data_IF_322140891513
#
_entry.id   IF_322140891513
#
_cell.length_a   1.000
_cell.length_b   1.000
_cell.length_c   1.000
_cell.angle_alpha   90.00
_cell.angle_beta   90.00
_cell.angle_gamma   90.00
#
_symmetry.space_group_name_H-M   'P 1'
#
loop_
_entity.id
_entity.type
_entity.pdbx_description
1 polymer ?
#
# COMPACT_ATOMS: atom_id res chain seq x y z
N UNK A 1 3.87 10.59 10.07
CA UNK A 1 4.11 11.71 8.84
C UNK A 1 4.42 10.83 7.54
N UNK A 2 5.55 10.27 7.38
CA UNK A 2 5.97 9.35 6.27
C UNK A 2 4.61 8.72 5.57
N UNK A 3 4.37 8.05 6.83
CA UNK A 3 3.03 6.61 6.34
C UNK A 3 2.27 7.12 5.69
N UNK A 4 1.90 8.32 6.08
CA UNK A 4 0.50 9.09 5.63
C UNK A 4 0.82 9.60 4.50
N UNK A 5 1.89 10.38 4.21
CA UNK A 5 2.17 10.65 2.47
C UNK A 5 2.40 9.94 1.74
N UNK A 6 2.81 8.43 1.97
CA UNK A 6 3.22 7.36 1.43
C UNK A 6 1.67 6.63 0.90
N UNK A 7 0.14 6.87 2.09
CA UNK A 7 -1.07 6.66 1.76
C UNK A 7 -1.70 7.39 1.15
N UNK A 8 -1.40 8.61 1.25
CA UNK A 8 -2.36 9.90 0.31
C UNK A 8 -1.55 9.76 -1.15
N UNK A 9 -0.28 9.21 -1.74
CA UNK A 9 0.92 9.28 -2.64
C UNK A 9 -0.29 7.70 -3.75
N UNK A 10 -0.52 6.53 -3.19
CA UNK A 10 -0.75 5.42 -3.39
C UNK A 10 -2.36 5.76 -3.82
N UNK A 11 -3.04 6.35 -2.77
CA UNK A 11 -4.88 6.62 -2.90
C UNK A 11 -4.98 7.50 -4.08
N UNK A 12 -4.14 8.72 -4.44
CA UNK A 12 -4.35 9.11 -5.48
C UNK A 12 -3.46 8.96 -7.08
N UNK A 13 -2.48 7.92 -6.93
CA UNK A 13 -2.16 7.20 -8.29
C UNK A 13 -2.71 6.99 -9.18
N UNK A 14 -4.14 6.77 -9.31
CA UNK A 14 -5.18 6.38 -10.05
C UNK A 14 -5.71 7.86 -10.60
N UNK A 15 -5.81 8.75 -10.27
CA UNK A 15 -6.41 9.95 -10.72
C UNK A 15 -5.71 10.81 -11.83
N UNK A 16 -5.84 11.47 -12.91
CA UNK A 16 -5.44 12.45 -13.68
C UNK A 16 -6.30 13.10 -14.35
N UNK A 17 -5.92 14.53 -14.71
CA UNK A 17 -6.68 15.24 -15.93
C UNK A 17 -6.75 15.04 -17.14
N UNK A 18 -5.43 14.08 -17.24
CA UNK A 18 -5.13 13.57 -18.48
C UNK A 18 -5.61 11.80 -18.69
N UNK A 19 -6.68 11.62 -17.82
CA UNK A 19 -6.85 10.86 -17.35
C UNK A 19 -7.57 9.71 -19.02
N UNK A 20 -7.41 10.29 -20.07
CA UNK A 20 -8.23 9.76 -21.65
C UNK A 20 -7.13 9.21 -22.27
N UNK A 21 -5.37 9.74 -21.45
CA UNK A 21 -4.41 9.58 -22.39
C UNK A 21 -3.64 7.94 -21.50
N UNK A 22 -4.84 7.39 -20.99
CA UNK A 22 -4.52 5.54 -20.50
C UNK A 22 -5.17 4.64 -21.41
N UNK A 23 -5.74 5.33 -22.73
CA UNK A 23 -6.11 4.58 -23.74
C UNK A 23 -4.77 3.65 -24.58
N UNK A 24 -3.31 3.95 -23.67
CA UNK A 24 -1.95 3.49 -24.04
C UNK A 24 -2.12 2.38 -23.42
N UNK A 25 -2.75 2.09 -22.26
CA UNK A 25 -2.36 0.61 -21.59
C UNK A 25 -3.53 -0.63 -22.61
N UNK A 26 -4.17 -0.24 -23.41
CA UNK A 26 -5.00 -0.70 -23.61
C UNK A 26 -5.23 -0.80 -25.35
N UNK A 27 -4.45 -0.03 -25.90
CA UNK A 27 -3.57 -0.27 -27.01
C UNK A 27 -2.80 -1.61 -27.29
N UNK A 28 -1.79 -2.07 -26.43
CA UNK A 28 -0.89 -2.97 -26.10
C UNK A 28 -1.15 -3.65 -25.10
N UNK A 29 -1.94 -4.23 -24.65
CA UNK A 29 -2.41 -4.97 -23.01
C UNK A 29 -1.20 -5.78 -22.58
N UNK A 30 -0.93 -5.57 -21.49
CA UNK A 30 0.19 -6.33 -20.86
C UNK A 30 -0.53 -7.41 -20.50
N UNK A 31 0.42 -8.67 -19.99
CA UNK A 31 0.12 -10.05 -19.83
C UNK A 31 -1.26 -9.75 -18.67
N UNK A 32 -0.72 -9.07 -17.60
CA UNK A 32 -1.45 -9.14 -16.22
C UNK A 32 -1.16 -7.50 -15.76
N UNK A 33 -2.14 -6.50 -15.80
CA UNK A 33 -2.58 -5.44 -15.20
C UNK A 33 -1.95 -4.84 -14.06
N UNK A 34 -1.98 -6.20 -13.32
CA UNK A 34 -1.22 -6.10 -11.50
C UNK A 34 0.20 -5.67 -11.90
N UNK A 35 1.19 -6.04 -12.84
CA UNK A 35 2.50 -5.76 -13.00
C UNK A 35 2.96 -3.96 -13.05
N UNK A 36 2.05 -3.54 -13.86
CA UNK A 36 1.90 -1.98 -14.36
C UNK A 36 1.26 -1.51 -12.76
N UNK A 37 0.42 -2.30 -12.08
CA UNK A 37 -0.11 -1.71 -10.85
C UNK A 37 1.03 -1.55 -9.76
N UNK A 38 1.73 -3.10 -9.88
CA UNK A 38 2.98 -2.74 -8.92
C UNK A 38 4.14 -1.61 -9.16
N UNK A 39 4.33 -1.85 -10.78
CA UNK A 39 5.25 -1.20 -10.72
C UNK A 39 5.15 0.60 -10.35
N UNK A 40 4.06 1.28 -10.31
CA UNK A 40 3.96 2.35 -9.96
C UNK A 40 4.17 1.93 -8.61
N UNK A 41 3.16 1.33 -8.08
CA UNK A 41 3.51 1.06 -6.22
C UNK A 41 4.76 1.35 -6.26
N UNK A 42 5.76 0.37 -6.77
CA UNK A 42 7.13 0.32 -6.06
C UNK A 42 8.22 1.92 -6.48
N UNK A 43 7.17 2.61 -8.06
CA UNK A 43 7.91 3.54 -7.76
C UNK A 43 7.77 4.55 -7.20
N UNK A 44 6.16 4.64 -6.44
CA UNK A 44 6.31 5.45 -5.38
C UNK A 44 6.64 5.65 -3.97
N UNK A 45 6.97 3.62 -3.64
CA UNK A 45 7.28 3.19 -2.14
C UNK A 45 8.93 3.79 -2.40
N UNK A 46 9.86 3.61 -3.43
CA UNK A 46 11.16 3.46 -3.42
C UNK A 46 11.65 4.94 -3.61
N UNK A 47 11.20 5.72 -4.49
CA UNK A 47 11.34 7.22 -4.30
C UNK A 47 10.44 7.95 -3.70
N UNK A 48 9.56 7.93 -3.21
CA UNK A 48 8.89 8.77 -1.69
C UNK A 48 8.88 8.48 -0.18
N UNK A 49 8.93 6.95 -0.16
CA UNK A 49 8.98 6.57 1.45
C UNK A 49 10.03 5.94 1.65
N UNK A 50 10.89 5.03 1.01
CA UNK A 50 12.07 4.01 1.32
C UNK A 50 13.05 5.58 1.24
N UNK A 51 13.55 5.94 0.99
CA UNK A 51 14.77 7.13 1.57
C UNK A 51 14.74 7.93 3.12
N UNK A 52 13.21 8.47 3.29
CA UNK A 52 13.21 9.21 4.60
C UNK A 52 13.03 7.67 5.79
N UNK A 53 12.42 6.38 5.05
CA UNK A 53 12.04 5.14 5.96
C UNK A 53 13.67 4.49 6.50
N UNK A 54 14.24 4.95 5.53
CA UNK A 54 15.92 4.49 5.95
C UNK A 54 16.47 5.20 6.55
N UNK A 55 16.93 6.59 6.10
CA UNK A 55 17.08 7.19 7.43
C UNK A 55 16.55 7.22 9.06
N UNK A 56 15.11 7.19 8.96
CA UNK A 56 14.83 6.89 10.94
C UNK A 56 15.47 5.48 10.99
N UNK A 57 15.35 4.49 10.34
CA UNK A 57 15.98 3.19 10.59
C UNK A 57 16.84 3.44 11.21
N UNK A 58 17.97 3.78 10.50
CA UNK A 58 19.72 4.27 10.89
C UNK A 58 19.47 4.85 12.07
N UNK A 59 19.00 5.82 12.07
CA UNK A 59 18.76 6.11 13.80
C UNK A 59 18.22 5.90 14.94
N UNK A 60 17.33 4.97 14.50
CA UNK A 60 16.62 4.01 15.59
C UNK A 60 17.48 3.21 15.78
N UNK A 61 18.27 2.49 15.09
CA UNK A 61 18.90 1.39 15.13
C UNK A 61 20.35 1.73 15.98
N UNK A 62 21.12 2.97 15.14
CA UNK A 62 22.12 3.31 15.97
C UNK A 62 21.97 4.12 18.00
N UNK A 63 20.79 4.10 17.75
CA UNK A 63 20.47 4.93 19.15
C UNK A 63 20.17 3.32 20.06
N UNK A 64 19.49 2.33 19.61
CA UNK A 64 19.32 1.46 20.23
C UNK A 64 19.89 0.20 20.26
N UNK A 65 21.01 -0.25 19.31
CA UNK A 65 21.92 -1.25 19.13
C UNK A 65 20.98 -2.28 18.21
N UNK A 66 21.60 -3.28 18.03
CA UNK A 66 21.21 -4.62 16.76
C UNK A 66 19.59 -4.90 17.26
N UNK A 67 19.23 -4.52 18.77
CA UNK A 67 18.02 -5.51 19.45
C UNK A 67 16.88 -4.74 18.33
N UNK A 68 17.17 -3.51 18.11
CA UNK A 68 16.06 -2.69 17.62
C UNK A 68 15.78 -2.52 16.01
N UNK A 69 16.45 -3.79 15.38
CA UNK A 69 16.65 -3.99 14.31
C UNK A 69 14.84 -4.58 13.57
N UNK A 70 14.82 -5.68 14.57
CA UNK A 70 13.82 -6.63 14.65
C UNK A 70 12.40 -5.79 14.80
N UNK A 71 12.30 -4.84 15.69
CA UNK A 71 11.59 -3.77 15.72
C UNK A 71 11.17 -3.09 14.67
N UNK A 72 12.34 -2.59 13.90
CA UNK A 72 12.41 -1.54 13.03
C UNK A 72 11.74 -2.51 11.73
N UNK A 73 12.00 -3.54 11.29
CA UNK A 73 11.68 -4.29 10.21
C UNK A 73 9.96 -4.82 10.53
N UNK A 74 9.61 -5.18 11.91
CA UNK A 74 8.39 -5.71 12.14
C UNK A 74 7.47 -4.24 11.56
N UNK A 75 7.94 -3.19 12.07
CA UNK A 75 7.61 -1.48 12.09
C UNK A 75 6.96 -1.79 10.32
N UNK A 76 8.16 -1.95 9.60
CA UNK A 76 8.27 -1.53 8.63
C UNK A 76 7.34 -2.21 7.60
N UNK A 77 7.65 -3.68 7.85
CA UNK A 77 6.16 -4.93 7.67
C UNK A 77 4.75 -4.55 8.01
N UNK A 78 4.42 -4.19 9.23
CA UNK A 78 3.09 -2.75 9.49
C UNK A 78 2.55 -2.23 8.49
N UNK A 79 3.66 -1.52 8.21
CA UNK A 79 3.27 -0.14 7.34
C UNK A 79 2.91 -0.94 5.59
N UNK A 80 4.28 -1.87 5.13
CA UNK A 80 3.72 -2.65 3.78
C UNK A 80 1.99 -3.04 4.06
N UNK A 81 2.18 -3.71 4.69
CA UNK A 81 0.28 -4.15 5.47
C UNK A 81 -0.49 -3.11 5.08
N UNK A 82 -0.22 -2.68 5.82
CA UNK A 82 -1.08 -1.24 5.86
C UNK A 82 -1.65 -0.92 4.52
N UNK A 83 -0.54 -0.27 4.07
CA UNK A 83 -0.95 0.28 2.60
C UNK A 83 -1.66 -0.81 1.45
N UNK A 84 -1.05 -1.85 1.48
CA UNK A 84 -1.05 -2.95 0.49
C UNK A 84 -2.51 -3.05 0.73
N UNK A 85 -3.55 -3.35 1.88
CA UNK A 85 -4.96 -3.42 2.56
C UNK A 85 -5.10 -2.37 1.76
N UNK A 86 -4.89 -0.47 1.76
CA UNK A 86 -5.29 0.79 1.63
C UNK A 86 -6.42 0.43 0.00
N UNK A 87 -4.69 -0.18 -0.68
CA UNK A 87 -4.52 -0.14 -2.14
C UNK A 87 -5.62 -1.29 -2.83
N UNK A 88 -5.98 -2.22 -1.90
CA UNK A 88 -6.89 -3.71 -2.43
C UNK A 88 -8.47 -3.07 -2.17
N UNK A 89 -8.80 -2.63 -1.13
CA UNK A 89 -9.68 -1.75 -1.02
C UNK A 89 -9.87 -0.38 -1.77
N UNK A 90 -8.88 -0.02 -2.31
CA UNK A 90 -8.93 0.47 -3.97
C UNK A 90 -10.03 0.21 -4.53
N UNK A 91 -10.08 1.58 -5.46
CA UNK A 91 -10.51 0.65 -7.21
C UNK A 91 -9.59 -0.09 -7.55
N UNK A 92 -9.90 -1.55 -8.55
CA UNK A 92 -8.73 -1.96 -9.07
C UNK A 92 -8.58 -1.28 -10.44
N UNK A 93 -8.06 -0.29 -10.51
CA UNK A 93 -7.68 0.76 -11.87
C UNK A 93 -6.04 0.64 -12.30
N UNK A 94 -5.69 1.73 -13.05
CA UNK A 94 -4.83 1.55 -13.99
C UNK A 94 -3.99 2.83 -13.48
N UNK A 95 -2.29 2.88 -13.18
CA UNK A 95 -2.25 4.42 -12.86
C UNK A 95 -2.64 5.41 -13.80
N UNK A 96 -2.86 6.72 -13.39
CA UNK A 96 -3.54 7.67 -13.69
C UNK A 96 -4.97 7.48 -14.80
N UNK A 97 -5.77 6.43 -14.64
CA UNK A 97 -6.83 6.62 -15.63
C UNK A 97 -8.15 6.80 -15.30
N UNK A 98 -7.96 7.24 -14.17
CA UNK A 98 -9.46 7.63 -13.53
C UNK A 98 -9.53 9.37 -13.32
N UNK A 99 -10.43 9.98 -13.99
CA UNK A 99 -11.37 11.22 -13.88
C UNK A 99 -10.86 11.59 -12.24
N UNK A 100 -10.67 12.94 -11.54
CA UNK A 100 -10.54 13.18 -10.01
C UNK A 100 -11.75 13.25 -9.55
N UNK A 101 -13.21 13.58 -10.77
CA UNK A 101 -14.49 13.43 -10.17
C UNK A 101 -14.69 12.58 -9.28
N UNK A 102 -14.34 11.11 -9.66
CA UNK A 102 -15.09 9.80 -9.29
C UNK A 102 -14.32 9.45 -7.80
N UNK A 103 -13.57 10.52 -6.99
CA UNK A 103 -12.63 10.45 -5.97
C UNK A 103 -14.01 10.30 -4.88
N UNK A 104 -14.42 10.75 -4.91
CA UNK A 104 -16.09 10.97 -3.84
C UNK A 104 -17.25 10.45 -4.30
N UNK A 105 -17.59 9.79 -5.37
CA UNK A 105 -18.78 9.05 -5.31
C UNK A 105 -18.67 7.61 -4.60
N UNK A 106 -19.21 7.91 -3.69
CA UNK A 106 -20.23 6.24 -3.12
C UNK A 106 -20.00 5.80 -1.49
N UNK A 107 -20.70 4.94 -1.21
CA UNK A 107 -20.46 4.78 -0.08
C UNK A 107 -19.52 3.59 0.71
N UNK A 108 -18.88 2.77 -0.88
CA UNK A 108 -17.28 2.45 -0.69
C UNK A 108 -16.43 3.19 -0.09
N UNK A 109 -16.21 4.57 -0.13
CA UNK A 109 -15.40 5.40 0.03
C UNK A 109 -15.58 5.42 1.76
N UNK A 110 -17.00 5.59 2.30
CA UNK A 110 -16.90 5.87 3.77
C UNK A 110 -16.44 4.22 4.20
N UNK A 111 -16.54 3.00 4.04
CA UNK A 111 -16.48 2.03 4.38
C UNK A 111 -14.39 2.21 4.57
N UNK A 112 -14.18 2.57 3.18
CA UNK A 112 -12.43 2.46 3.56
C UNK A 112 -12.20 3.60 4.25
N UNK A 113 -12.95 4.78 4.75
CA UNK A 113 -12.04 5.55 5.87
C UNK A 113 -12.18 4.88 7.50
N UNK A 114 -13.51 3.78 7.51
CA UNK A 114 -13.91 3.30 8.33
C UNK A 114 -12.68 2.97 8.71
N UNK A 115 -12.37 1.50 7.87
CA UNK A 115 -11.22 0.37 7.99
C UNK A 115 -10.33 1.03 8.57
N UNK A 116 -9.89 1.88 7.70
CA UNK A 116 -8.65 2.46 7.39
C UNK A 116 -8.45 3.06 9.21
N UNK A 117 -9.46 3.84 9.82
CA UNK A 117 -9.81 4.29 11.27
C UNK A 117 -9.29 3.10 12.21
N UNK A 118 -10.04 2.38 11.59
CA UNK A 118 -9.70 1.26 12.65
C UNK A 118 -8.54 0.21 12.55
N UNK A 119 -8.24 -0.21 11.50
CA UNK A 119 -6.95 -0.29 11.12
C UNK A 119 -5.56 -0.14 11.96
N UNK A 120 -5.62 1.28 12.19
CA UNK A 120 -4.56 2.28 12.53
C UNK A 120 -4.27 1.48 14.17
N UNK A 121 -5.03 1.98 14.98
CA UNK A 121 -4.76 1.42 16.69
C UNK A 121 -5.00 -0.24 16.59
N UNK A 122 -5.38 -0.97 15.77
CA UNK A 122 -5.29 -2.32 15.56
C UNK A 122 -4.00 -2.83 15.47
N UNK A 123 -3.16 -2.53 14.42
CA UNK A 123 -2.11 -2.41 13.97
C UNK A 123 -1.18 -2.37 15.08
N UNK A 124 -1.14 -0.63 15.25
CA UNK A 124 -0.38 -0.38 15.71
C UNK A 124 -0.21 -0.44 17.65
N UNK A 125 -1.48 -1.10 18.05
CA UNK A 125 -1.83 -2.00 19.46
C UNK A 125 -0.79 -3.26 19.66
N UNK A 126 -1.17 -4.28 18.31
CA UNK A 126 -0.40 -5.19 18.28
C UNK A 126 1.17 -4.78 17.92
N UNK A 127 1.61 -3.80 17.02
CA UNK A 127 2.94 -3.79 17.03
C UNK A 127 3.05 -3.80 18.28
N UNK A 128 2.60 -2.53 19.50
CA UNK A 128 3.20 -2.51 20.83
C UNK A 128 3.24 -3.68 21.95
N UNK A 129 2.42 -4.62 21.81
CA UNK A 129 2.38 -6.26 22.46
C UNK A 129 3.34 -6.48 22.05
N UNK A 130 3.49 -6.55 20.27
CA UNK A 130 4.78 -7.65 19.87
C UNK A 130 6.25 -6.83 20.56
N UNK A 131 6.39 -5.39 20.37
CA UNK A 131 7.73 -5.19 21.47
C UNK A 131 7.55 -5.30 22.66
N UNK A 132 6.88 -5.75 23.61
CA UNK A 132 6.80 -5.43 24.93
C UNK A 132 7.34 -6.85 25.30
N UNK A 133 6.77 -8.39 24.25
CA UNK A 133 7.00 -9.66 24.43
C UNK A 133 8.13 -9.95 23.81
N UNK A 134 9.60 -10.52 23.47
CA UNK A 134 11.07 -11.06 22.99
C UNK A 134 10.34 -12.13 22.11
N UNK A 135 9.80 -13.08 22.96
CA UNK A 135 9.34 -14.55 21.94
C UNK A 135 7.89 -13.70 20.92
N UNK A 136 7.08 -12.88 21.22
CA UNK A 136 6.04 -12.70 20.21
C UNK A 136 7.04 -11.70 18.70
N UNK A 137 7.66 -11.22 19.46
CA UNK A 137 8.35 -10.34 17.98
C UNK A 137 8.16 -11.24 17.19
N UNK A 138 9.69 -12.64 17.90
CA UNK A 138 10.14 -13.43 16.46
C UNK A 138 8.84 -14.41 16.08
N UNK A 139 7.90 -14.90 16.47
CA UNK A 139 6.52 -14.99 16.04
C UNK A 139 5.81 -14.51 15.60
N UNK A 140 4.96 -12.97 15.33
CA UNK A 140 4.51 -12.27 14.62
C UNK A 140 5.49 -11.42 13.50
N UNK A 141 7.00 -11.37 13.43
CA UNK A 141 7.41 -10.48 12.37
C UNK A 141 7.65 -12.23 10.79
N UNK A 142 7.54 -13.27 11.32
CA UNK A 142 7.40 -14.35 10.02
C UNK A 142 5.90 -14.12 9.61
N UNK A 143 5.16 -14.20 10.41
CA UNK A 143 3.61 -14.02 10.08
C UNK A 143 3.41 -12.83 9.19
N UNK A 144 3.78 -11.76 9.91
CA UNK A 144 3.69 -10.56 9.33
C UNK A 144 4.37 -10.86 7.62
N UNK A 145 5.46 -11.01 7.68
CA UNK A 145 6.16 -11.67 6.39
C UNK A 145 5.16 -11.82 5.30
N UNK A 146 5.02 -13.60 6.21
CA UNK A 146 3.14 -14.28 5.22
C UNK A 146 2.47 -13.44 4.42
N UNK A 147 1.83 -12.55 5.55
CA UNK A 147 0.86 -12.30 5.50
C UNK A 147 0.96 -10.72 4.14
N UNK A 148 2.62 -10.11 4.68
CA UNK A 148 2.54 -9.29 3.33
C UNK A 148 2.72 -10.07 1.86
N UNK A 149 3.64 -10.97 1.98
CA UNK A 149 3.79 -11.74 0.90
C UNK A 149 2.49 -12.03 0.10
N UNK A 150 1.35 -12.69 0.88
CA UNK A 150 -0.01 -13.03 0.22
C UNK A 150 -0.58 -11.89 -0.38
N UNK A 151 -0.81 -10.50 0.55
CA UNK A 151 -1.38 -9.72 -0.22
C UNK A 151 -0.84 -8.82 -1.08
N UNK A 152 0.86 -9.27 -1.26
CA UNK A 152 1.44 -8.56 -2.50
C UNK A 152 1.38 -9.49 -3.67
N UNK A 153 1.46 -10.78 -3.26
CA UNK A 153 1.27 -11.99 -4.43
C UNK A 153 -0.43 -12.00 -5.27
N UNK A 154 -1.20 -11.64 -4.21
CA UNK A 154 -2.47 -11.55 -4.81
C UNK A 154 -2.98 -10.17 -5.37
N UNK A 155 -2.19 -8.95 -5.04
CA UNK A 155 -1.99 -7.40 -5.70
C UNK A 155 -1.59 -8.15 -7.38
N UNK A 156 -0.28 -8.64 -7.16
CA UNK A 156 0.19 -8.47 -8.79
C UNK A 156 -0.92 -9.62 -9.75
N UNK A 157 -1.42 -10.44 -9.03
CA UNK A 157 -2.60 -11.45 -9.82
C UNK A 157 -3.90 -10.53 -10.58
N UNK A 158 -4.06 -9.55 -10.24
CA UNK A 158 -4.83 -8.18 -10.39
C UNK A 158 -5.26 -8.87 -12.15
N UNK A 159 -6.07 -9.52 -12.72
CA UNK A 159 -6.10 -9.67 -14.15
C UNK A 159 -7.33 -8.38 -14.55
N UNK A 160 -7.62 -8.32 -15.97
CA UNK A 160 -7.90 -6.98 -16.82
C UNK A 160 -9.51 -6.68 -16.17
N UNK A 161 -10.05 -8.34 -16.30
CA UNK A 161 -11.53 -8.21 -15.72
C UNK A 161 -11.91 -7.43 -14.24
N UNK A 162 -10.69 -7.36 -13.66
CA UNK A 162 -10.87 -6.60 -11.95
C UNK A 162 -10.74 -5.08 -12.22
N UNK A 163 -10.32 -4.72 -13.43
CA UNK A 163 -10.22 -3.57 -13.61
C UNK A 163 -11.18 -2.75 -13.49
N UNK A 164 -11.49 -1.71 -13.75
CA UNK A 164 -12.53 -0.37 -13.68
C UNK A 164 -12.05 0.54 -14.87
N UNK A 165 -12.90 0.23 -15.65
CA UNK A 165 -12.39 0.79 -16.88
C UNK A 165 -12.80 2.34 -17.44
N UNK A 166 -12.45 3.36 -17.52
CA UNK A 166 -12.83 5.14 -17.70
C UNK A 166 -14.19 4.94 -18.36
N UNK A 167 -14.36 4.01 -19.44
CA UNK A 167 -15.87 4.26 -20.24
C UNK A 167 -17.14 3.43 -19.94
N UNK A 168 -16.89 2.67 -19.09
CA UNK A 168 -18.20 1.55 -18.98
C UNK A 168 -19.43 2.41 -18.49
N UNK A 169 -19.35 3.78 -18.00
CA UNK A 169 -20.79 4.63 -17.63
C UNK A 169 -20.88 5.69 -18.63
N UNK A 170 -20.49 5.78 -19.75
CA UNK A 170 -20.79 6.49 -21.08
C UNK A 170 -21.95 6.01 -21.76
#
# INVERSE_FOLDING_TARGET
>A
MCTFALIQAVTNIYFSEQYKASWVYYARPVGTPGNVMAGAFKAVYIKYYFPFAAVISVFVIALGGWTYIFDVLLAQMNILIFVLITMRMGSAALPFSLKEQMKQRGGKAVIRMVVTLLAIPIIGGAHYLAVKFWMLKIIVLPLTGILCWMLWDSYIKTTWNAILQPDADE
#
